data_IF_310641092838
#
_entry.id   IF_310641092838
#
_cell.length_a   1.000
_cell.length_b   1.000
_cell.length_c   1.000
_cell.angle_alpha   90.00
_cell.angle_beta   90.00
_cell.angle_gamma   90.00
#
_symmetry.space_group_name_H-M   'P 1'
#
loop_
_entity.id
_entity.type
_entity.pdbx_description
1 polymer ?
#
# COMPACT_ATOMS: atom_id res chain seq x y z
N UNK A 1 -3.84 22.15 -2.37
CA UNK A 1 -3.58 20.56 -2.66
C UNK A 1 -3.77 20.08 -1.57
N UNK A 2 -4.91 19.13 -2.18
CA UNK A 2 -6.01 18.33 -0.81
C UNK A 2 -6.85 17.30 -1.84
N UNK A 3 -6.81 15.89 -0.74
CA UNK A 3 -7.99 14.81 -1.32
C UNK A 3 -9.05 14.95 -0.70
N UNK A 4 -9.17 16.25 -0.37
CA UNK A 4 -10.47 16.56 0.77
C UNK A 4 -11.99 15.42 -0.07
N UNK A 5 -11.81 16.31 -1.22
CA UNK A 5 -12.98 15.38 -2.29
C UNK A 5 -12.87 14.29 -2.84
N UNK A 6 -11.47 13.62 -2.83
CA UNK A 6 -11.94 12.37 -4.04
C UNK A 6 -12.56 11.22 -3.11
N UNK A 7 -13.38 11.40 -4.29
CA UNK A 7 -13.99 10.02 -4.58
C UNK A 7 -13.96 8.95 -4.43
N UNK A 8 -14.30 8.00 -3.49
CA UNK A 8 -14.00 6.89 -3.62
C UNK A 8 -15.04 5.50 -3.88
N UNK A 9 -16.35 6.53 -4.17
CA UNK A 9 -17.21 5.38 -4.98
C UNK A 9 -16.99 4.64 -6.18
N UNK A 10 -16.51 4.95 -6.85
CA UNK A 10 -15.56 4.23 -8.18
C UNK A 10 -14.86 3.14 -7.94
N UNK A 11 -14.33 3.12 -6.42
CA UNK A 11 -13.04 2.10 -6.45
C UNK A 11 -14.04 1.11 -5.31
N UNK A 12 -14.97 0.99 -5.01
CA UNK A 12 -15.88 -0.15 -4.04
C UNK A 12 -16.47 -1.09 -5.26
N UNK A 13 -16.18 -0.54 -6.18
CA UNK A 13 -16.63 -2.52 -7.33
C UNK A 13 -15.75 -2.67 -7.69
N UNK A 14 -14.05 -2.44 -7.31
CA UNK A 14 -12.76 -3.28 -7.55
C UNK A 14 -12.97 -3.87 -6.28
N UNK A 15 -13.32 -5.35 -6.17
CA UNK A 15 -13.16 -6.15 -5.21
C UNK A 15 -12.09 -6.96 -5.29
N UNK A 16 -11.65 -7.02 -4.18
CA UNK A 16 -10.42 -8.09 -3.87
C UNK A 16 -10.60 -9.24 -4.29
N UNK A 17 -9.90 -10.47 -4.58
CA UNK A 17 -9.96 -12.21 -4.78
C UNK A 17 -11.32 -12.75 -3.83
N UNK A 18 -11.86 -13.04 -3.66
CA UNK A 18 -13.10 -13.89 -3.03
C UNK A 18 -12.20 -14.60 -1.89
N UNK A 19 -12.41 -14.53 -0.61
CA UNK A 19 -10.94 -14.96 0.77
C UNK A 19 -11.27 -17.22 0.48
N UNK A 20 -12.37 -17.70 -0.18
CA UNK A 20 -12.28 -18.96 -0.38
C UNK A 20 -11.85 -19.79 -1.89
N UNK A 21 -11.03 -18.34 -2.89
CA UNK A 21 -11.14 -18.51 -4.56
C UNK A 21 -9.63 -19.47 -4.85
N UNK A 22 -9.33 -19.90 -5.58
CA UNK A 22 -8.21 -20.34 -5.86
C UNK A 22 -7.26 -19.51 -5.92
N UNK A 23 -7.59 -18.51 -5.99
CA UNK A 23 -6.70 -16.82 -6.70
C UNK A 23 -6.09 -16.61 -5.33
N UNK A 24 -7.14 -16.03 -4.26
CA UNK A 24 -6.49 -16.18 -2.54
C UNK A 24 -5.55 -17.32 -2.27
N UNK A 25 -5.82 -18.86 -2.30
CA UNK A 25 -4.93 -19.95 -2.05
C UNK A 25 -3.50 -19.43 -3.15
N UNK A 26 -3.35 -19.07 -4.03
CA UNK A 26 -2.34 -19.08 -4.79
C UNK A 26 -1.43 -17.67 -4.88
N UNK A 27 -1.99 -16.93 -3.82
CA UNK A 27 -1.49 -15.89 -3.49
C UNK A 27 -0.90 -15.94 -1.86
N UNK A 28 -1.52 -17.21 -1.12
CA UNK A 28 -1.10 -17.53 0.21
C UNK A 28 0.09 -18.29 0.07
N UNK A 29 -0.02 -18.98 -1.22
CA UNK A 29 1.02 -20.03 -1.32
C UNK A 29 2.55 -19.98 -2.10
N UNK A 30 2.27 -18.39 -2.40
CA UNK A 30 3.25 -17.22 -3.53
C UNK A 30 4.01 -16.56 -2.50
N UNK A 31 2.70 -16.12 -0.84
CA UNK A 31 3.53 -15.34 0.20
C UNK A 31 4.42 -16.22 0.92
N UNK A 32 4.01 -17.64 1.22
CA UNK A 32 4.68 -18.54 1.75
C UNK A 32 5.78 -19.16 1.78
N UNK A 33 6.37 -19.00 -0.10
CA UNK A 33 7.54 -19.27 -0.39
C UNK A 33 8.18 -17.82 -0.44
N UNK A 34 8.15 -17.02 -0.17
CA UNK A 34 8.88 -15.16 0.34
C UNK A 34 9.90 -15.01 1.29
N UNK A 35 11.23 -15.62 1.24
CA UNK A 35 11.92 -15.36 2.71
C UNK A 35 11.54 -14.02 3.81
N UNK A 36 11.26 -14.11 4.68
CA UNK A 36 11.20 -13.02 5.54
C UNK A 36 12.38 -13.08 5.95
N UNK A 37 12.44 -11.59 5.48
CA UNK A 37 14.03 -10.55 5.85
C UNK A 37 13.03 -9.06 6.81
N UNK A 38 13.86 -9.38 7.77
CA UNK A 38 13.09 -8.64 9.09
C UNK A 38 13.87 -7.04 8.81
N UNK A 39 15.46 -6.89 8.29
CA UNK A 39 16.27 -5.74 8.32
C UNK A 39 15.00 -5.09 7.07
N UNK A 40 14.73 -5.41 6.18
CA UNK A 40 13.99 -5.10 5.08
C UNK A 40 12.77 -4.65 5.38
N UNK A 41 12.14 -5.22 5.79
CA UNK A 41 10.67 -4.84 6.47
C UNK A 41 10.78 -3.92 7.58
N UNK A 42 12.09 -3.91 8.52
CA UNK A 42 11.85 -2.32 9.37
C UNK A 42 12.10 -1.17 8.52
N UNK A 43 13.65 -1.15 7.94
CA UNK A 43 13.85 -0.07 6.81
C UNK A 43 12.66 0.63 6.46
N UNK A 44 11.53 0.07 5.55
CA UNK A 44 10.67 0.38 4.91
C UNK A 44 9.32 0.28 5.66
N UNK A 45 9.29 0.35 6.69
CA UNK A 45 7.80 0.38 7.45
C UNK A 45 7.12 2.23 7.57
N UNK A 46 8.77 2.98 7.74
CA UNK A 46 8.41 4.70 8.30
C UNK A 46 8.22 5.27 6.92
N UNK A 47 7.02 5.21 5.91
CA UNK A 47 7.22 6.16 4.77
C UNK A 47 7.62 7.73 5.17
N UNK A 48 7.19 8.14 5.83
CA UNK A 48 8.00 9.61 5.90
C UNK A 48 9.26 9.69 6.06
N UNK A 49 9.85 8.72 6.74
CA UNK A 49 11.24 9.23 7.22
C UNK A 49 11.99 8.73 5.84
N UNK A 50 11.46 7.39 5.22
CA UNK A 50 12.02 7.16 3.71
C UNK A 50 12.00 7.46 2.86
N UNK A 51 10.93 8.76 2.53
CA UNK A 51 11.20 9.32 1.69
C UNK A 51 12.15 10.88 1.94
N UNK A 52 11.74 11.30 3.19
CA UNK A 52 12.36 12.65 3.33
C UNK A 52 14.02 11.95 3.43
N UNK A 53 14.28 10.94 3.39
CA UNK A 53 15.80 10.82 3.40
C UNK A 53 16.46 10.89 1.79
N UNK A 54 15.48 11.14 0.79
CA UNK A 54 16.30 10.94 -0.43
C UNK A 54 15.78 12.58 -0.92
N UNK A 55 14.62 13.25 -0.38
CA UNK A 55 14.18 14.53 -0.24
C UNK A 55 13.23 15.07 0.19
N UNK A 56 13.49 16.17 1.31
CA UNK A 56 12.89 16.56 2.28
C UNK A 56 11.50 17.48 1.58
N UNK A 57 10.30 17.34 1.56
CA UNK A 57 9.13 17.82 1.55
C UNK A 57 8.02 18.00 2.34
N UNK A 58 7.62 19.11 2.86
CA UNK A 58 6.62 19.39 3.45
C UNK A 58 5.45 18.47 3.24
N UNK A 59 5.15 18.48 2.26
CA UNK A 59 3.84 17.92 1.75
C UNK A 59 3.52 16.65 1.55
N UNK A 60 4.67 15.72 2.90
CA UNK A 60 4.83 14.37 2.96
C UNK A 60 4.04 13.51 3.80
N UNK A 61 4.04 14.47 5.18
CA UNK A 61 3.22 14.04 6.31
C UNK A 61 1.42 14.66 5.92
N UNK A 62 1.35 15.70 4.99
CA UNK A 62 0.14 15.75 4.76
C UNK A 62 -0.02 14.96 3.97
N UNK A 63 0.31 14.34 3.06
CA UNK A 63 0.00 13.56 1.76
C UNK A 63 -0.69 12.09 2.22
N UNK A 64 -0.10 11.58 3.91
CA UNK A 64 0.32 10.27 4.39
C UNK A 64 -1.37 10.90 5.73
N UNK A 65 -1.11 11.63 6.06
CA UNK A 65 -2.79 12.26 7.14
C UNK A 65 -4.02 12.11 6.41
N UNK A 66 -4.10 12.61 4.93
CA UNK A 66 -5.19 13.10 3.69
C UNK A 66 -5.51 11.13 3.20
N UNK A 67 -4.48 10.75 3.12
CA UNK A 67 -4.33 9.13 2.31
C UNK A 67 -5.05 8.19 2.92
N UNK A 68 -4.69 9.04 4.40
CA UNK A 68 -4.81 7.76 5.85
C UNK A 68 -6.62 7.34 5.93
N UNK A 69 -7.30 8.45 5.82
CA UNK A 69 -8.92 8.35 5.93
C UNK A 69 -9.96 7.56 4.61
N UNK A 70 -8.79 8.06 3.16
CA UNK A 70 -9.32 7.12 2.24
C UNK A 70 -9.32 6.01 2.59
N UNK A 71 -8.00 5.51 2.76
CA UNK A 71 -7.39 3.83 2.37
C UNK A 71 -8.29 3.32 3.97
N UNK A 72 -8.26 3.89 4.87
CA UNK A 72 -9.08 3.35 5.82
C UNK A 72 -10.78 3.04 5.51
N UNK A 73 -11.66 4.32 5.02
CA UNK A 73 -12.55 3.96 4.31
C UNK A 73 -13.06 3.02 3.49
N UNK A 74 -11.93 2.35 2.64
CA UNK A 74 -11.90 1.81 1.46
C UNK A 74 -11.77 -0.14 2.63
N UNK A 75 -10.52 0.22 3.26
CA UNK A 75 -10.72 -1.28 4.28
C UNK A 75 -11.57 -1.45 4.76
N UNK A 76 -11.94 -0.34 5.53
CA UNK A 76 -13.47 -0.92 6.21
C UNK A 76 -14.63 -1.36 5.21
N UNK A 77 -14.73 -0.71 4.06
CA UNK A 77 -15.66 -1.03 2.79
C UNK A 77 -14.99 -2.86 2.70
N UNK A 78 -13.91 -3.03 2.32
CA UNK A 78 -13.87 -4.70 1.69
C UNK A 78 -13.79 -5.58 2.70
N UNK A 79 -13.62 -4.70 4.02
CA UNK A 79 -12.71 -6.28 5.67
C UNK A 79 -12.49 -7.09 5.27
N UNK A 80 -11.48 -7.25 4.27
CA UNK A 80 -10.38 -8.66 3.94
C UNK A 80 -9.49 -8.98 5.27
N UNK A 81 -9.93 -10.20 5.38
CA UNK A 81 -9.02 -10.88 6.20
C UNK A 81 -7.52 -10.62 6.09
N UNK A 82 -6.34 -10.98 7.07
CA UNK A 82 -5.21 -10.75 6.55
C UNK A 82 -4.78 -12.34 6.01
N UNK A 83 -3.48 -12.28 5.56
CA UNK A 83 -3.43 -13.36 4.62
C UNK A 83 -3.06 -14.67 5.74
N UNK A 84 -2.96 -14.39 6.86
CA UNK A 84 -1.99 -15.55 8.01
C UNK A 84 -3.58 -15.83 8.48
N UNK A 85 -4.41 -15.17 8.66
CA UNK A 85 -6.02 -15.53 9.10
C UNK A 85 -6.58 -16.41 8.13
N UNK A 86 -6.77 -16.08 6.72
CA UNK A 86 -7.37 -16.73 5.71
C UNK A 86 -6.04 -18.39 5.44
N UNK A 87 -5.12 -18.15 5.53
CA UNK A 87 -4.20 -18.97 5.23
C UNK A 87 -4.93 -20.61 6.24
N UNK A 88 -5.63 -20.07 7.61
CA UNK A 88 -5.70 -21.31 8.11
C UNK A 88 -7.07 -22.12 7.53
N UNK A 89 -7.74 -21.51 6.89
CA UNK A 89 -8.61 -21.48 6.16
C UNK A 89 -8.33 -22.77 5.48
N UNK A 90 -7.20 -23.00 4.74
CA UNK A 90 -6.89 -23.49 3.98
C UNK A 90 -5.64 -24.81 4.04
N UNK A 91 -5.61 -24.94 5.57
CA UNK A 91 -5.04 -25.51 6.34
C UNK A 91 -3.48 -25.38 5.78
N UNK A 92 -2.91 -23.93 5.62
CA UNK A 92 -1.59 -23.00 5.32
C UNK A 92 -1.39 -22.78 6.86
N UNK A 93 -0.16 -23.08 7.65
CA UNK A 93 0.55 -22.45 8.72
C UNK A 93 1.31 -21.31 7.72
N UNK A 94 1.11 -19.72 7.59
CA UNK A 94 1.64 -18.66 7.36
C UNK A 94 2.09 -18.02 8.47
N UNK A 95 3.52 -18.28 8.54
CA UNK A 95 3.85 -17.38 9.69
C UNK A 95 4.39 -15.77 8.56
N UNK A 96 4.39 -14.51 9.98
CA UNK A 96 4.17 -13.12 9.46
C UNK A 96 5.26 -12.90 10.23
N UNK A 97 5.54 -11.35 10.34
CA UNK A 97 6.05 -10.58 10.96
C UNK A 97 4.86 -9.50 11.58
N UNK A 98 4.65 -9.97 13.25
CA UNK A 98 3.39 -8.54 13.43
C UNK A 98 4.00 -6.98 13.11
N UNK A 99 3.14 -6.42 12.33
CA UNK A 99 3.28 -4.71 12.36
C UNK A 99 2.19 -4.48 12.71
N UNK A 100 2.66 -3.07 13.49
CA UNK A 100 1.13 -2.03 14.15
C UNK A 100 0.13 -1.77 12.89
N UNK A 101 0.86 -1.93 11.63
CA UNK A 101 -0.49 -1.54 10.89
C UNK A 101 -1.19 -2.39 10.25
N UNK A 102 -0.91 -3.88 11.12
CA UNK A 102 -2.10 -5.38 10.68
C UNK A 102 -3.42 -5.05 11.36
N UNK A 103 -3.56 -3.78 12.14
CA UNK A 103 -4.65 -3.70 13.24
C UNK A 103 -5.99 -3.43 12.42
N UNK A 104 -5.94 -3.20 11.08
CA UNK A 104 -6.77 -2.89 9.75
C UNK A 104 -7.36 -4.00 8.95
N UNK A 105 -8.24 -4.08 8.24
CA UNK A 105 -7.89 -4.63 7.11
C UNK A 105 -7.11 -4.91 6.06
N UNK A 106 -6.46 -6.43 5.30
CA UNK A 106 -5.69 -6.45 4.51
C UNK A 106 -6.09 -4.98 3.64
N UNK A 107 -7.20 -5.20 2.71
CA UNK A 107 -7.62 -4.82 1.47
C UNK A 107 -7.94 -3.41 1.32
N UNK A 108 -7.31 -2.01 0.66
CA UNK A 108 -6.01 -2.11 -0.15
C UNK A 108 -4.84 -1.73 0.96
N UNK A 109 -3.45 -2.52 0.11
CA UNK A 109 -2.47 -2.24 0.75
C UNK A 109 -2.31 -0.55 1.75
N UNK A 110 -2.42 -0.27 2.94
CA UNK A 110 -1.88 1.64 2.53
C UNK A 110 -0.67 2.12 2.27
N UNK A 111 0.66 1.41 2.95
CA UNK A 111 2.14 1.47 2.71
C UNK A 111 2.19 1.60 0.87
N UNK A 112 1.47 0.53 0.11
CA UNK A 112 1.66 0.77 -1.24
C UNK A 112 0.70 1.98 -1.55
N UNK A 113 -0.16 2.36 -1.38
CA UNK A 113 -0.82 3.21 -1.55
C UNK A 113 -0.29 4.80 -1.57
N UNK A 114 0.26 4.91 -0.38
CA UNK A 114 1.20 5.91 -0.03
C UNK A 114 2.41 6.15 -0.76
N UNK A 115 2.95 5.62 -0.33
CA UNK A 115 4.09 5.18 -1.37
C UNK A 115 4.28 5.72 -2.77
N UNK A 116 3.60 5.29 -3.47
CA UNK A 116 2.87 5.49 -4.63
C UNK A 116 2.67 6.92 -5.06
N UNK A 117 1.75 6.95 -4.30
CA UNK A 117 1.39 8.55 -4.09
C UNK A 117 2.31 9.86 -4.02
N UNK A 118 3.02 9.63 -2.86
CA UNK A 118 4.34 10.10 -2.22
C UNK A 118 5.37 10.52 -3.57
N UNK A 119 5.65 8.97 -3.97
CA UNK A 119 6.70 8.75 -5.28
C UNK A 119 6.57 9.74 -6.18
N UNK A 120 5.41 9.75 -7.02
CA UNK A 120 4.68 10.22 -7.97
C UNK A 120 4.32 12.02 -7.79
N UNK A 121 4.17 12.06 -6.47
CA UNK A 121 4.17 13.46 -6.46
C UNK A 121 5.48 14.03 -6.25
N UNK A 122 6.55 13.40 -5.17
CA UNK A 122 7.85 13.94 -5.60
C UNK A 122 8.83 13.84 -7.04
N UNK A 123 8.25 12.76 -7.87
CA UNK A 123 8.91 12.82 -9.12
C UNK A 123 8.36 13.96 -10.07
N UNK A 124 7.51 14.58 -9.29
CA UNK A 124 6.75 15.86 -9.86
C UNK A 124 7.61 17.11 -9.65
N UNK A 125 8.20 17.47 -8.40
CA UNK A 125 8.46 18.43 -7.94
C UNK A 125 10.14 18.03 -8.43
N UNK A 126 10.57 16.84 -8.25
CA UNK A 126 11.78 16.38 -8.03
C UNK A 126 12.28 15.32 -9.22
N UNK A 127 12.40 15.73 -10.34
CA UNK A 127 12.44 15.20 -11.45
C UNK A 127 13.99 14.02 -11.83
N UNK A 128 15.14 15.06 -11.10
CA UNK A 128 15.98 14.12 -11.16
C UNK A 128 16.75 13.05 -10.33
N UNK A 129 15.56 13.00 -9.16
CA UNK A 129 15.39 12.14 -8.15
C UNK A 129 14.20 11.07 -8.56
N UNK A 130 14.07 10.60 -9.75
CA UNK A 130 13.03 10.08 -10.63
C UNK A 130 13.45 8.37 -10.00
N UNK A 131 14.70 7.60 -10.18
CA UNK A 131 14.72 6.43 -10.70
C UNK A 131 14.37 5.86 -8.88
N UNK A 132 15.06 7.12 -7.84
CA UNK A 132 15.34 6.93 -6.71
C UNK A 132 14.19 6.55 -5.83
N UNK A 133 13.23 7.44 -6.15
CA UNK A 133 11.82 7.39 -5.44
C UNK A 133 11.28 7.16 -6.00
N UNK A 134 10.76 6.11 -7.17
CA UNK A 134 9.90 4.96 -7.98
C UNK A 134 10.61 3.56 -7.20
N UNK A 135 12.18 3.63 -7.03
CA UNK A 135 12.57 2.26 -6.17
C UNK A 135 12.21 2.88 -4.98
N UNK A 136 12.07 3.68 -4.14
CA UNK A 136 11.49 3.36 -2.60
C UNK A 136 10.49 3.19 -2.48
N UNK A 137 9.30 3.84 -3.76
CA UNK A 137 7.58 3.44 -3.51
C UNK A 137 7.54 1.59 -3.82
N UNK A 138 8.36 1.00 -4.72
CA UNK A 138 8.65 -0.33 -4.85
C UNK A 138 9.37 -1.35 -3.63
N UNK A 139 10.28 -0.78 -3.10
CA UNK A 139 10.32 -1.40 -1.86
C UNK A 139 9.74 -1.06 -0.76
N UNK A 140 9.15 0.03 -0.37
CA UNK A 140 8.00 -0.48 0.81
C UNK A 140 6.84 -1.07 0.52
N UNK A 141 6.29 -0.88 -1.06
CA UNK A 141 5.34 -2.01 -1.01
C UNK A 141 5.39 -3.04 -1.10
N UNK A 142 7.04 -3.38 -1.51
CA UNK A 142 7.26 -5.13 -1.31
C UNK A 142 7.70 -5.60 0.48
N UNK A 143 8.27 -4.62 1.31
CA UNK A 143 8.02 -5.23 2.30
C UNK A 143 6.98 -5.73 2.79
N UNK A 144 5.94 -5.29 2.64
CA UNK A 144 4.46 -5.79 3.09
C UNK A 144 3.81 -7.24 3.18
N UNK A 145 4.57 -7.41 1.62
CA UNK A 145 4.42 -9.02 0.98
C UNK A 145 5.55 -9.80 1.86
N UNK A 146 6.89 -9.40 1.80
CA UNK A 146 8.12 -9.86 2.52
C UNK A 146 7.53 -9.96 3.78
N UNK A 147 6.93 -9.22 4.74
CA UNK A 147 6.23 -9.34 6.28
C UNK A 147 5.00 -10.46 6.32
N UNK A 148 4.45 -10.51 4.51
CA UNK A 148 3.23 -11.53 4.78
C UNK A 148 2.09 -10.68 5.41
N UNK A 149 1.85 -9.42 5.62
CA UNK A 149 1.24 -8.48 6.27
C UNK A 149 -0.10 -8.63 4.88
N UNK A 150 0.34 -8.42 3.74
CA UNK A 150 -0.85 -8.29 2.56
C UNK A 150 -0.46 -9.27 1.16
N UNK A 151 -1.69 -9.44 0.46
CA UNK A 151 -1.50 -9.98 -0.66
C UNK A 151 -0.91 -9.36 -2.12
N UNK A 152 -0.19 -10.06 -2.73
CA UNK A 152 -0.07 -9.70 -3.88
C UNK A 152 -1.17 -8.55 -4.17
N UNK A 153 -2.60 -8.48 -4.52
CA UNK A 153 -3.64 -8.27 -4.71
C UNK A 153 -3.88 -6.97 -4.23
N UNK A 154 -3.79 -6.88 -2.95
CA UNK A 154 -3.71 -5.81 -2.36
C UNK A 154 -2.43 -4.70 -2.41
N UNK A 155 -1.54 -4.84 -2.75
CA UNK A 155 -0.35 -4.25 -2.85
C UNK A 155 -0.91 -3.37 -4.61
N UNK A 156 -1.18 -4.50 -5.53
CA UNK A 156 -1.20 -3.82 -6.71
C UNK A 156 -2.20 -3.10 -6.68
N UNK A 157 -3.33 -3.22 -5.59
CA UNK A 157 -4.75 -1.84 -5.79
C UNK A 157 -4.48 -0.79 -5.06
N UNK A 158 -3.41 -1.18 -4.13
CA UNK A 158 -2.82 -0.03 -3.49
C UNK A 158 -2.08 0.91 -4.24
N UNK A 159 -1.31 0.33 -4.89
CA UNK A 159 -0.20 0.92 -6.22
C UNK A 159 -1.48 1.80 -7.04
N UNK A 160 -2.27 1.34 -7.73
CA UNK A 160 -3.49 1.68 -8.35
C UNK A 160 -4.49 2.80 -8.06
N UNK A 161 -4.91 2.84 -6.61
CA UNK A 161 -4.83 4.17 -5.56
C UNK A 161 -4.40 5.26 -5.26
N UNK A 162 -3.01 4.45 -5.17
CA UNK A 162 -1.61 5.74 -4.86
C UNK A 162 -1.60 6.48 -6.28
N UNK A 163 -1.44 6.47 -7.01
CA UNK A 163 -1.36 6.50 -8.94
C UNK A 163 -2.96 7.33 -8.73
N UNK A 164 -4.37 7.29 -8.67
CA UNK A 164 -5.55 8.00 -8.81
C UNK A 164 -4.97 9.36 -8.01
N UNK A 165 -5.26 9.00 -6.53
CA UNK A 165 -5.00 10.03 -5.63
C UNK A 165 -4.14 11.00 -6.30
N UNK A 166 -2.72 10.70 -6.96
CA UNK A 166 -2.01 11.77 -7.45
C UNK A 166 -2.50 12.35 -8.29
N UNK A 167 -3.25 11.55 -9.75
CA UNK A 167 -3.71 12.46 -10.85
C UNK A 167 -5.16 12.98 -10.22
N UNK A 168 -5.79 12.97 -9.24
CA UNK A 168 -6.72 13.71 -9.01
C UNK A 168 -6.04 15.21 -8.07
N UNK A 169 -4.98 15.36 -7.50
CA UNK A 169 -3.96 16.04 -6.62
C UNK A 169 -3.66 17.37 -8.19
N UNK A 170 -3.36 16.24 -8.78
CA UNK A 170 -2.49 16.85 -10.20
C UNK A 170 -3.48 17.84 -11.29
N UNK A 171 -4.84 17.33 -11.21
CA UNK A 171 -5.91 18.16 -11.75
C UNK A 171 -6.29 19.08 -11.34
N UNK A 172 -6.81 18.83 -10.40
CA UNK A 172 -6.91 20.17 -9.63
C UNK A 172 -6.85 20.73 -9.46
N UNK A 173 -4.66 21.07 -9.36
CA UNK A 173 -4.21 22.20 -9.76
C UNK A 173 -4.05 23.19 -11.06
N UNK A 174 -4.78 22.11 -11.99
CA UNK A 174 -4.91 22.87 -13.55
C UNK A 174 -6.28 23.77 -13.87
N UNK A 175 -7.29 23.46 -12.70
CA UNK A 175 -8.65 24.33 -12.61
C UNK A 175 -8.04 25.80 -11.58
#
# INVERSE_FOLDING_TARGET
MSLKSFNIDRFKNQKPPKDNSLTTLSEIQALSKIPINKSFISKNDDISKEFNSIVKDEDIDKLIDESSHIILKLKKHFNRPRPKDLAKDFGIKLENVELKSMQTPSYPSGHSAQAYLISEHLKSKYPNKFRELDKKAKDISDSRNVARAHYKSDSEFGRKLGLEMFNFIKNGKRS
#
